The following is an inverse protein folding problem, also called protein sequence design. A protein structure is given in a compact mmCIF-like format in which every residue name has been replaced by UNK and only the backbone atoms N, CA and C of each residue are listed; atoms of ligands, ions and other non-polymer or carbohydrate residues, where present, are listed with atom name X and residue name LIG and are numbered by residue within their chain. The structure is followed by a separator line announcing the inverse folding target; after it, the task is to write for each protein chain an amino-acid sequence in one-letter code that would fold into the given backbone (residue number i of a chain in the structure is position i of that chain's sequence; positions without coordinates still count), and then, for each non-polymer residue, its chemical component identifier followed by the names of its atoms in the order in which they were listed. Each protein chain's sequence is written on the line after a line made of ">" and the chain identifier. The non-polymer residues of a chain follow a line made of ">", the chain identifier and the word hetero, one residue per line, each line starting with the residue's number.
data_IF_984219956854
#
_entry.id   IF_984219956854
#
_cell.length_a   1.000
_cell.length_b   1.000
_cell.length_c   1.000
_cell.angle_alpha   90.00
_cell.angle_beta   90.00
_cell.angle_gamma   90.00
#
_symmetry.space_group_name_H-M   'P 1'
#
loop_
_entity.id
_entity.type
_entity.pdbx_description
1 polymer ?
#
# COMPACT_ATOMS: atom_id res chain seq x y z
N UNK A 1 -2.92 -19.26 -9.45
CA UNK A 1 -4.63 -18.24 -9.73
C UNK A 1 -5.75 -18.81 -9.07
N UNK A 2 -6.70 -18.02 -8.88
CA UNK A 2 -7.88 -18.62 -8.92
C UNK A 2 -8.95 -17.58 -9.40
N UNK A 3 -9.40 -18.10 -9.80
CA UNK A 3 -10.24 -17.54 -11.35
C UNK A 3 -11.78 -16.74 -10.07
N UNK A 4 -12.20 -15.25 -10.65
CA UNK A 4 -12.90 -14.81 -9.75
C UNK A 4 -14.18 -14.27 -11.10
N UNK A 5 -15.44 -15.21 -10.80
CA UNK A 5 -16.47 -14.33 -12.11
C UNK A 5 -16.76 -12.81 -11.71
N UNK A 6 -16.30 -11.99 -12.68
CA UNK A 6 -17.33 -10.66 -12.25
C UNK A 6 -18.36 -10.97 -12.55
N UNK A 7 -19.12 -11.19 -14.01
CA UNK A 7 -19.79 -11.50 -14.34
C UNK A 7 -21.24 -11.26 -13.10
N UNK A 8 -20.75 -12.86 -12.96
CA UNK A 8 -21.82 -13.27 -11.82
C UNK A 8 -21.56 -13.21 -10.64
N UNK A 9 -20.65 -11.62 -10.20
CA UNK A 9 -20.61 -11.20 -9.10
C UNK A 9 -19.75 -11.62 -7.63
N UNK A 10 -18.89 -12.40 -8.33
CA UNK A 10 -18.29 -14.05 -7.39
C UNK A 10 -17.19 -12.91 -6.05
N UNK A 11 -16.94 -11.83 -6.71
CA UNK A 11 -15.85 -10.51 -5.93
C UNK A 11 -16.81 -9.73 -4.47
N UNK A 12 -18.36 -10.28 -4.84
CA UNK A 12 -19.78 -9.63 -3.59
C UNK A 12 -20.27 -10.34 -3.20
N UNK A 13 -19.61 -12.20 -3.24
CA UNK A 13 -19.82 -13.03 -1.97
C UNK A 13 -19.24 -13.43 -0.61
N UNK A 14 -19.82 -13.92 0.07
CA UNK A 14 -19.16 -13.92 1.48
C UNK A 14 -17.48 -14.39 1.54
N UNK A 15 -17.76 -15.88 0.47
CA UNK A 15 -16.68 -16.33 0.29
C UNK A 15 -15.46 -15.63 0.02
N UNK A 16 -15.60 -14.23 -0.98
CA UNK A 16 -14.66 -13.62 -1.10
C UNK A 16 -14.74 -12.65 -0.34
N UNK A 17 -15.21 -11.81 0.04
CA UNK A 17 -15.37 -10.59 0.83
C UNK A 17 -14.55 -11.26 2.40
N UNK A 18 -14.33 -12.43 2.65
CA UNK A 18 -13.29 -13.10 3.57
C UNK A 18 -12.19 -12.85 3.41
N UNK A 19 -11.66 -12.41 2.14
CA UNK A 19 -10.34 -12.20 1.42
C UNK A 19 -10.17 -10.67 1.27
N UNK A 20 -11.29 -10.02 0.41
CA UNK A 20 -11.58 -8.15 0.56
C UNK A 20 -12.86 -7.88 1.18
N UNK A 21 -13.27 -7.09 1.80
CA UNK A 21 -14.03 -6.63 2.54
C UNK A 21 -14.58 -5.73 1.42
N UNK A 22 -14.03 -5.51 1.00
CA UNK A 22 -14.42 -4.35 -0.44
C UNK A 22 -15.26 -4.65 -1.49
N UNK A 23 -14.53 -5.97 -1.40
CA UNK A 23 -15.09 -7.16 -2.97
C UNK A 23 -15.04 -6.52 -4.21
N UNK A 24 -13.47 -6.40 -3.87
CA UNK A 24 -12.81 -5.64 -5.01
C UNK A 24 -11.31 -6.62 -5.89
N UNK A 25 -11.34 -7.02 -6.70
CA UNK A 25 -10.17 -7.96 -7.40
C UNK A 25 -8.93 -7.19 -7.58
N UNK A 26 -7.71 -7.56 -7.41
CA UNK A 26 -7.41 -8.54 -6.61
C UNK A 26 -7.53 -8.80 -5.47
N UNK A 27 -7.20 -10.24 -4.89
CA UNK A 27 -6.37 -10.45 -3.75
C UNK A 27 -5.66 -11.47 -3.43
N UNK A 28 -4.69 -11.35 -2.14
CA UNK A 28 -3.63 -12.39 -2.00
C UNK A 28 -4.09 -13.35 -1.13
N UNK A 29 -3.98 -14.85 -1.09
CA UNK A 29 -3.85 -15.56 0.48
C UNK A 29 -2.33 -16.11 -0.05
N UNK A 30 -1.67 -15.95 1.41
CA UNK A 30 -0.58 -16.84 1.43
C UNK A 30 -0.34 -17.57 2.76
N UNK A 31 -0.48 -18.36 2.79
CA UNK A 31 -0.87 -19.31 3.93
C UNK A 31 -2.42 -18.63 4.87
N UNK A 32 -1.86 -17.71 6.14
CA UNK A 32 -2.33 -17.30 6.91
C UNK A 32 -2.45 -15.92 6.62
N UNK A 33 -1.74 -15.34 5.87
CA UNK A 33 -1.55 -13.81 5.17
C UNK A 33 -3.05 -13.93 4.51
N UNK A 34 -3.71 -12.76 4.48
CA UNK A 34 -4.26 -12.07 3.44
C UNK A 34 -4.50 -10.68 3.23
N UNK A 35 -4.29 -10.57 1.65
CA UNK A 35 -3.95 -9.22 1.16
C UNK A 35 -4.92 -8.72 0.42
N UNK A 36 -5.46 -7.61 0.32
CA UNK A 36 -6.21 -6.93 -1.12
C UNK A 36 -5.20 -5.44 -1.41
N UNK A 37 -5.30 -4.85 -2.30
CA UNK A 37 -5.06 -3.91 -3.26
C UNK A 37 -3.91 -4.04 -3.86
N UNK A 38 -3.49 -3.85 -5.06
CA UNK A 38 -2.53 -4.45 -6.18
C UNK A 38 -1.88 -4.06 -5.74
N UNK A 39 -1.38 -2.74 -5.26
CA UNK A 39 0.47 -1.96 -4.58
C UNK A 39 0.73 -2.51 -3.72
N UNK A 40 -0.26 -3.11 -2.67
CA UNK A 40 0.29 -3.70 -1.29
C UNK A 40 0.73 -5.48 -1.71
N UNK A 41 -0.28 -6.12 -2.42
CA UNK A 41 0.27 -7.13 -2.87
C UNK A 41 1.47 -7.48 -3.98
N UNK A 42 1.51 -6.28 -4.86
CA UNK A 42 3.18 -6.04 -5.59
C UNK A 42 4.21 -6.01 -4.68
N UNK A 43 3.83 -5.21 -3.42
CA UNK A 43 4.87 -4.71 -2.58
C UNK A 43 5.36 -5.73 -2.04
N UNK A 44 4.27 -7.23 -1.31
CA UNK A 44 4.45 -7.92 -0.35
C UNK A 44 5.14 -9.57 -1.95
N UNK A 45 5.17 -9.66 -2.79
CA UNK A 45 5.41 -10.28 -3.65
C UNK A 45 6.90 -9.97 -3.77
N UNK A 46 7.19 -8.69 -4.22
CA UNK A 46 8.20 -8.09 -4.63
C UNK A 46 9.80 -8.38 -3.29
N UNK A 47 8.99 -7.93 -1.91
CA UNK A 47 9.68 -8.06 -0.49
C UNK A 47 9.90 -9.44 -0.36
N UNK A 48 8.46 -10.12 0.10
CA UNK A 48 8.83 -11.55 0.37
C UNK A 48 9.82 -12.83 -0.63
N UNK A 49 9.20 -12.31 -2.16
CA UNK A 49 10.12 -13.36 -3.11
C UNK A 49 11.11 -12.25 -3.84
N UNK A 50 11.98 -11.43 -3.03
CA UNK A 50 13.13 -10.39 -3.48
C UNK A 50 14.13 -11.32 -4.13
N UNK A 51 14.17 -13.01 -3.60
CA UNK A 51 15.76 -13.34 -3.62
C UNK A 51 15.21 -14.44 -5.36
N UNK A 52 13.79 -14.11 -5.17
CA UNK A 52 13.49 -14.88 -6.58
C UNK A 52 13.71 -14.20 -7.99
N UNK A 53 13.62 -12.92 -8.15
CA UNK A 53 14.31 -11.97 -8.73
C UNK A 53 13.28 -10.63 -9.40
N UNK A 54 12.77 -10.85 -8.33
CA UNK A 54 11.65 -9.57 -8.34
C UNK A 54 11.66 -8.30 -7.43
N UNK A 55 12.96 -7.22 -7.76
CA UNK A 55 13.56 -6.03 -7.18
C UNK A 55 12.47 -4.59 -7.70
N UNK A 56 11.40 -4.64 -6.20
CA UNK A 56 10.35 -3.24 -6.27
C UNK A 56 11.44 -2.52 -5.42
N UNK A 57 11.61 -1.33 -6.73
CA UNK A 57 12.54 -0.56 -6.13
C UNK A 57 12.33 1.01 -5.27
N UNK A 58 11.86 0.63 -4.09
CA UNK A 58 10.58 1.76 -3.30
C UNK A 58 11.40 2.68 -2.94
N UNK A 59 12.85 2.60 -2.36
CA UNK A 59 13.51 3.34 -1.70
C UNK A 59 13.88 4.66 -2.34
N UNK A 60 14.16 4.59 -4.02
CA UNK A 60 14.34 5.95 -4.63
C UNK A 60 13.08 6.45 -4.84
N UNK A 61 11.68 6.09 -4.94
CA UNK A 61 10.83 6.84 -4.72
C UNK A 61 10.51 7.57 -3.80
N UNK A 62 10.81 7.11 -2.50
CA UNK A 62 10.53 7.57 -1.45
C UNK A 62 11.45 8.51 -0.91
N UNK A 63 12.90 8.72 -2.17
CA UNK A 63 13.86 9.63 -1.41
C UNK A 63 13.18 11.03 -2.76
N UNK A 64 12.73 10.69 -4.12
CA UNK A 64 11.64 11.93 -4.28
C UNK A 64 10.88 12.68 -3.62
N UNK A 65 10.11 11.69 -2.88
CA UNK A 65 9.06 12.03 -2.10
C UNK A 65 9.80 12.84 -0.48
N UNK A 66 10.76 12.49 0.05
CA UNK A 66 11.58 13.15 1.28
C UNK A 66 12.38 14.55 0.47
N UNK A 67 12.37 14.79 -0.91
CA UNK A 67 12.88 16.45 -1.81
C UNK A 67 11.40 17.47 -1.69
N UNK A 68 10.72 16.69 -2.06
CA UNK A 68 8.91 17.08 -2.28
C UNK A 68 8.30 17.58 -1.28
N UNK A 69 8.58 16.79 0.08
CA UNK A 69 7.99 17.52 1.06
C UNK A 69 8.87 17.99 2.37
N UNK A 70 10.29 18.08 1.80
CA UNK A 70 10.51 19.21 2.12
C UNK A 70 10.81 20.45 2.25
N UNK A 71 9.72 20.47 0.80
CA UNK A 71 8.99 21.66 0.39
C UNK A 71 7.65 22.33 0.41
N UNK A 72 6.90 20.92 0.45
CA UNK A 72 5.73 21.12 0.98
C UNK A 72 4.50 19.99 1.85
N UNK A 73 3.88 20.84 2.54
CA UNK A 73 3.23 20.05 3.37
C UNK A 73 2.81 18.74 3.07
N UNK A 74 2.33 18.72 1.79
CA UNK A 74 1.75 17.49 1.75
C UNK A 74 2.27 16.48 0.19
N UNK A 75 2.15 15.60 -0.43
CA UNK A 75 2.63 15.46 -2.32
C UNK A 75 1.75 16.21 -2.78
N UNK A 76 0.39 16.71 -2.81
CA UNK A 76 -0.42 17.77 -3.66
C UNK A 76 -0.08 18.80 -3.14
N UNK A 77 0.75 19.11 -2.42
CA UNK A 77 1.06 20.89 -2.28
C UNK A 77 0.87 21.16 -0.34
N UNK A 78 0.56 22.74 -0.97
CA UNK A 78 0.07 22.97 1.12
C UNK A 78 -1.07 21.81 1.67
N UNK A 79 -1.66 21.60 0.73
CA UNK A 79 -3.22 21.30 1.35
C UNK A 79 -3.23 19.53 0.60
N UNK A 80 -3.96 18.85 1.26
CA UNK A 80 -3.68 17.51 1.72
C UNK A 80 -4.74 17.15 0.75
N UNK A 81 -4.60 16.56 -0.81
CA UNK A 81 -4.78 16.26 -1.80
C UNK A 81 -5.49 14.61 -2.34
N UNK A 82 -5.44 14.51 -3.54
CA UNK A 82 -5.65 12.94 -4.13
C UNK A 82 -4.81 12.74 -4.37
N UNK A 83 -3.92 12.90 -4.35
CA UNK A 83 -2.08 12.35 -4.39
C UNK A 83 -1.67 12.19 -2.95
N UNK A 84 -2.24 12.34 -1.60
CA UNK A 84 -2.22 11.89 -0.65
C UNK A 84 -3.17 10.78 -0.32
N UNK A 85 -4.22 10.70 -0.57
CA UNK A 85 -5.31 9.72 -0.22
C UNK A 85 -5.22 8.37 -0.99
N UNK A 86 -4.46 8.47 -2.11
CA UNK A 86 -4.16 7.24 -3.25
C UNK A 86 -3.27 6.37 -2.31
N UNK A 87 -2.25 6.98 -1.74
CA UNK A 87 -1.12 6.17 -1.25
C UNK A 87 -1.21 5.98 0.25
N UNK A 88 -2.76 6.14 0.92
CA UNK A 88 -3.36 5.81 2.33
C UNK A 88 -3.66 4.29 2.81
N UNK A 89 -3.83 3.64 1.70
CA UNK A 89 -3.92 1.53 2.11
C UNK A 89 -2.48 1.01 2.01
N UNK A 90 -2.12 1.84 0.58
CA UNK A 90 -0.35 1.32 1.10
C UNK A 90 0.55 1.64 2.08
N UNK A 91 0.57 3.10 2.41
CA UNK A 91 1.49 3.29 3.94
C UNK A 91 0.65 2.96 5.00
N UNK A 92 -0.73 2.73 4.89
CA UNK A 92 -1.04 1.98 6.38
C UNK A 92 -0.84 0.98 6.43
N UNK A 93 -0.79 -0.09 5.14
CA UNK A 93 0.12 -1.61 5.54
C UNK A 93 1.58 -2.07 5.79
N UNK A 94 1.84 -0.88 4.84
CA UNK A 94 2.97 -0.65 5.00
C UNK A 94 4.18 -0.38 6.96
N UNK A 95 3.57 0.78 7.05
CA UNK A 95 4.02 0.78 8.19
C UNK A 95 3.80 0.06 9.60
N UNK A 96 2.30 -0.97 9.44
CA UNK A 96 2.92 -2.12 9.92
C UNK A 96 3.59 -3.28 9.77
N UNK A 97 4.30 -2.96 9.17
CA UNK A 97 5.53 -4.42 8.96
C UNK A 97 6.60 -3.55 9.22
N UNK A 98 8.05 -4.63 8.92
CA UNK A 98 9.35 -3.92 9.13
C UNK A 98 9.48 -2.97 7.96
N UNK A 99 8.90 -3.02 7.06
CA UNK A 99 9.23 -2.29 5.93
C UNK A 99 8.83 -0.66 6.41
N UNK A 100 8.63 -0.25 7.28
CA UNK A 100 8.34 1.00 8.00
C UNK A 100 9.52 2.00 7.97
N UNK A 101 10.86 1.15 8.73
CA UNK A 101 11.88 1.24 9.00
C UNK A 101 12.52 2.25 7.55
N UNK A 102 12.26 1.74 6.51
CA UNK A 102 11.87 2.43 5.04
C UNK A 102 11.85 3.93 5.10
N UNK A 103 10.20 4.53 5.95
CA UNK A 103 9.66 5.28 6.27
C UNK A 103 10.34 6.19 6.93
N UNK A 104 10.88 5.75 8.41
CA UNK A 104 11.01 6.26 9.10
C UNK A 104 12.56 6.58 8.83
N UNK A 105 13.42 6.34 8.51
CA UNK A 105 14.64 6.76 7.71
C UNK A 105 14.88 8.06 7.24
N UNK A 106 13.40 8.57 7.24
CA UNK A 106 13.33 10.01 6.18
C UNK A 106 12.71 10.95 6.86
N UNK A 107 13.12 11.90 7.40
CA UNK A 107 12.40 12.75 8.01
C UNK A 107 10.74 13.18 7.62
N UNK A 108 10.91 13.93 6.72
CA UNK A 108 9.30 14.36 6.08
C UNK A 108 9.06 13.29 5.66
N UNK A 109 8.99 12.40 4.91
CA UNK A 109 8.09 11.07 4.85
C UNK A 109 7.59 10.29 6.14
N UNK A 110 8.47 10.22 6.93
CA UNK A 110 7.96 9.88 8.26
C UNK A 110 6.82 10.67 8.77
N UNK A 111 7.14 12.26 8.80
CA UNK A 111 5.98 12.63 9.31
C UNK A 111 4.74 12.60 8.35
N UNK A 112 4.78 12.63 7.03
CA UNK A 112 3.57 13.08 6.13
C UNK A 112 2.97 11.32 6.28
N UNK A 113 3.78 10.41 6.34
CA UNK A 113 2.95 8.87 6.63
C UNK A 113 1.77 8.83 7.95
N UNK A 114 2.38 9.37 9.17
CA UNK A 114 1.77 9.56 10.43
C UNK A 114 0.88 9.99 9.73
N UNK A 115 0.77 11.07 9.23
CA UNK A 115 -0.86 11.89 8.99
C UNK A 115 -1.75 11.23 7.73
N UNK A 116 -1.13 10.44 6.92
CA UNK A 116 -1.39 9.68 6.27
C UNK A 116 -2.49 8.36 6.73
N UNK A 117 -1.64 7.83 7.77
CA UNK A 117 -2.48 6.95 8.87
C UNK A 117 -3.57 7.80 9.85
N UNK A 118 -3.51 8.74 10.12
CA UNK A 118 -4.68 9.20 10.95
C UNK A 118 -5.97 9.48 9.88
N UNK A 119 -5.86 10.13 8.79
CA UNK A 119 -6.75 10.32 8.30
C UNK A 119 -7.51 8.84 7.49
N UNK A 120 -7.10 8.12 8.14
CA UNK A 120 -7.71 6.84 6.86
C UNK A 120 -8.84 6.38 8.04
N UNK A 121 -9.31 6.67 9.21
CA UNK A 121 -10.13 6.92 10.81
C UNK A 121 -11.24 7.28 9.83
#
# INVERSE_FOLDING_TARGET
>A
MVPVDLGAREHKKESYLSLNSFGHVPALQDGGLKLFESRAISKYIASTYSDKGIELRSGKVLDVYEARLGRTQYLSGDSFGLADVHHQPVVHYLMNTPAKAVFEARPHVSKWAKVVEVQNK
#
